data_IF_910138775268
#
_entry.id   IF_910138775268
#
_cell.length_a   1.000
_cell.length_b   1.000
_cell.length_c   1.000
_cell.angle_alpha   90.00
_cell.angle_beta   90.00
_cell.angle_gamma   90.00
#
_symmetry.space_group_name_H-M   'P 1'
#
loop_
_entity.id
_entity.type
_entity.pdbx_description
1 polymer ?
#
# COMPACT_ATOMS: atom_id res chain seq x y z
N UNK A 1 12.26 -22.68 39.52
CA UNK A 1 12.64 -21.67 40.75
C UNK A 1 12.21 -23.55 42.28
N UNK A 2 13.52 -23.10 42.66
CA UNK A 2 13.84 -23.81 44.23
C UNK A 2 13.58 -24.00 45.26
N UNK A 3 12.01 -24.64 45.81
CA UNK A 3 11.30 -23.67 47.06
C UNK A 3 11.66 -24.99 47.93
N UNK A 4 12.46 -24.28 49.02
CA UNK A 4 12.39 -25.50 50.49
C UNK A 4 11.87 -24.56 51.94
N UNK A 5 11.66 -25.17 52.31
CA UNK A 5 11.04 -24.29 54.03
C UNK A 5 12.01 -23.24 54.21
N UNK A 6 13.24 -23.54 54.20
CA UNK A 6 13.97 -22.73 54.57
C UNK A 6 14.97 -21.54 53.36
N UNK A 7 14.73 -21.91 52.58
CA UNK A 7 15.72 -21.17 50.99
C UNK A 7 14.65 -21.17 49.99
N UNK A 8 14.79 -19.90 49.00
CA UNK A 8 14.16 -19.73 48.17
C UNK A 8 15.40 -19.71 46.97
N UNK A 9 15.51 -19.95 46.01
CA UNK A 9 16.40 -20.06 44.34
C UNK A 9 15.64 -20.12 43.34
N UNK A 10 16.04 -18.61 42.86
CA UNK A 10 15.02 -18.54 41.45
C UNK A 10 16.34 -17.97 40.31
N UNK A 11 16.19 -19.22 39.93
CA UNK A 11 16.90 -19.38 38.29
C UNK A 11 16.24 -18.42 37.50
N UNK A 12 17.24 -18.00 36.17
CA UNK A 12 16.75 -17.63 35.60
C UNK A 12 18.17 -17.34 34.16
N UNK A 13 17.81 -18.00 33.24
CA UNK A 13 18.64 -17.99 32.33
C UNK A 13 18.46 -16.93 30.93
N UNK A 14 19.38 -16.43 31.06
CA UNK A 14 19.44 -15.20 29.38
C UNK A 14 20.61 -15.61 28.80
N UNK A 15 20.54 -16.33 27.30
CA UNK A 15 21.16 -16.17 26.00
C UNK A 15 21.71 -15.18 25.41
N UNK A 16 23.48 -15.04 25.69
CA UNK A 16 24.38 -14.32 24.99
C UNK A 16 24.13 -13.54 24.30
N UNK A 17 23.97 -12.11 23.80
CA UNK A 17 23.04 -11.72 23.03
C UNK A 17 23.74 -11.21 21.84
N UNK A 18 23.04 -11.83 20.68
CA UNK A 18 23.12 -11.01 19.13
C UNK A 18 22.06 -10.12 18.80
N UNK A 19 20.74 -10.55 19.73
CA UNK A 19 19.29 -10.09 19.98
C UNK A 19 19.44 -9.07 21.10
N UNK A 20 19.10 -8.12 20.46
CA UNK A 20 18.66 -6.83 21.98
C UNK A 20 17.99 -7.38 23.34
N UNK A 21 18.04 -8.64 23.83
CA UNK A 21 17.09 -9.04 24.76
C UNK A 21 17.41 -8.58 26.04
N UNK A 22 16.45 -8.81 27.25
CA UNK A 22 17.01 -7.87 28.41
C UNK A 22 18.13 -8.98 29.11
N UNK A 23 18.84 -7.84 29.95
CA UNK A 23 20.36 -8.72 30.49
C UNK A 23 19.86 -9.32 31.74
N UNK A 24 20.82 -10.06 32.32
CA UNK A 24 20.39 -10.71 33.67
C UNK A 24 20.91 -9.28 34.29
N UNK A 25 21.90 -8.50 34.53
CA UNK A 25 21.86 -7.20 34.81
C UNK A 25 20.72 -6.52 35.42
N UNK A 26 20.22 -5.99 33.97
CA UNK A 26 18.86 -5.31 34.43
C UNK A 26 17.51 -6.21 35.18
N UNK A 27 17.66 -7.95 34.82
CA UNK A 27 16.37 -8.61 35.43
C UNK A 27 16.99 -8.18 37.34
N UNK A 28 18.09 -7.81 37.41
CA UNK A 28 18.70 -8.05 39.08
C UNK A 28 18.35 -6.44 39.52
N UNK A 29 18.86 -5.73 38.27
CA UNK A 29 18.03 -4.13 38.68
C UNK A 29 16.91 -4.02 39.28
N UNK A 30 15.75 -4.40 38.05
CA UNK A 30 14.47 -4.82 38.60
C UNK A 30 13.90 -4.89 39.86
N UNK A 31 14.60 -6.42 40.37
CA UNK A 31 14.57 -7.13 41.33
C UNK A 31 14.45 -6.21 42.58
N UNK A 32 16.02 -5.65 42.69
CA UNK A 32 16.36 -4.44 43.61
C UNK A 32 15.26 -3.60 43.97
N UNK A 33 15.07 -2.43 42.54
CA UNK A 33 13.94 -1.65 42.57
C UNK A 33 12.63 -1.91 43.24
N UNK A 34 11.96 -3.25 43.09
CA UNK A 34 10.58 -4.18 43.65
C UNK A 34 10.99 -3.85 45.26
N UNK A 35 12.12 -4.06 45.90
CA UNK A 35 12.16 -3.73 47.39
C UNK A 35 11.94 -2.67 47.52
N UNK A 36 12.56 -1.38 46.83
CA UNK A 36 12.51 0.15 46.63
C UNK A 36 10.34 0.72 46.86
N UNK A 37 9.95 -0.33 46.00
CA UNK A 37 8.80 0.13 45.49
C UNK A 37 7.80 -0.14 47.02
N UNK A 38 6.87 0.70 47.14
CA UNK A 38 6.36 0.90 48.05
C UNK A 38 5.12 0.13 48.04
N UNK A 39 4.71 -0.27 46.93
CA UNK A 39 3.54 -1.18 47.24
C UNK A 39 4.31 -2.83 47.00
N UNK A 40 5.25 -2.83 46.54
CA UNK A 40 5.75 -4.33 46.96
C UNK A 40 6.61 -4.75 48.18
N UNK A 41 7.09 -3.25 48.79
CA UNK A 41 7.47 -3.42 50.59
C UNK A 41 6.16 -3.75 51.29
N UNK A 42 5.18 -3.03 51.04
CA UNK A 42 4.29 -3.55 51.58
C UNK A 42 3.70 -4.73 51.36
N UNK A 43 3.74 -5.35 50.49
CA UNK A 43 3.15 -6.47 50.23
C UNK A 43 4.04 -7.74 50.80
N UNK A 44 6.00 -7.35 50.98
CA UNK A 44 6.29 -8.56 51.50
C UNK A 44 6.63 -8.03 53.03
N UNK A 45 6.00 -6.84 53.60
CA UNK A 45 6.04 -6.80 55.12
C UNK A 45 4.82 -7.91 55.35
N UNK A 46 3.54 -7.88 54.04
CA UNK A 46 2.79 -8.53 54.98
C UNK A 46 2.45 -10.38 54.37
N UNK A 47 3.67 -10.71 53.87
CA UNK A 47 3.33 -11.97 53.33
C UNK A 47 4.99 -12.58 53.38
N UNK A 48 5.67 -13.76 53.46
CA UNK A 48 6.33 -14.11 53.78
C UNK A 48 6.61 -14.90 52.52
N UNK A 49 5.69 -15.21 51.59
CA UNK A 49 5.64 -16.23 50.95
C UNK A 49 6.76 -15.72 49.50
N UNK A 50 7.83 -16.45 49.03
CA UNK A 50 9.00 -15.97 48.50
C UNK A 50 8.04 -15.81 46.97
N UNK A 51 7.23 -16.75 46.48
CA UNK A 51 6.02 -16.37 45.47
C UNK A 51 5.90 -15.13 44.79
N UNK A 52 5.81 -14.32 46.03
CA UNK A 52 5.73 -12.38 45.48
C UNK A 52 7.15 -12.41 44.81
N UNK A 53 8.03 -12.30 45.38
CA UNK A 53 9.14 -12.00 44.22
C UNK A 53 8.90 -12.27 42.71
N UNK A 54 8.40 -13.59 42.59
CA UNK A 54 8.24 -13.84 41.16
C UNK A 54 6.90 -13.26 40.49
N UNK A 55 6.07 -12.92 41.17
CA UNK A 55 4.91 -12.23 40.43
C UNK A 55 5.42 -10.72 40.56
N UNK A 56 6.43 -10.21 41.25
CA UNK A 56 6.63 -9.02 41.28
C UNK A 56 7.83 -9.03 39.33
N UNK A 57 8.21 -9.75 39.37
CA UNK A 57 9.25 -10.30 38.21
C UNK A 57 7.97 -10.15 36.99
N UNK A 58 7.13 -10.91 36.77
CA UNK A 58 6.07 -10.64 36.23
C UNK A 58 5.28 -9.73 35.72
N UNK A 59 4.86 -8.75 36.88
CA UNK A 59 4.74 -7.46 36.65
C UNK A 59 5.39 -6.61 35.87
N UNK A 60 6.82 -6.86 35.82
CA UNK A 60 7.74 -6.08 35.27
C UNK A 60 7.77 -6.29 33.82
N UNK A 61 7.82 -7.46 33.57
CA UNK A 61 7.17 -8.00 32.30
C UNK A 61 6.23 -7.47 31.42
N UNK A 62 4.87 -7.19 32.52
CA UNK A 62 4.31 -6.88 31.87
C UNK A 62 4.13 -4.71 31.43
N UNK A 63 5.08 -4.34 32.58
CA UNK A 63 5.14 -2.90 32.17
C UNK A 63 5.78 -3.04 30.91
N UNK A 64 6.87 -3.77 30.80
CA UNK A 64 7.76 -3.77 29.53
C UNK A 64 6.84 -3.94 28.29
N UNK A 65 5.68 -4.84 28.55
CA UNK A 65 5.05 -5.13 27.25
C UNK A 65 4.10 -3.64 26.70
N UNK A 66 3.99 -2.51 27.95
CA UNK A 66 2.97 -1.60 27.76
C UNK A 66 3.66 -0.56 27.35
N UNK A 67 5.11 -0.32 27.46
CA UNK A 67 6.31 0.37 26.88
C UNK A 67 6.62 0.04 25.45
N UNK A 68 6.25 -0.90 25.37
CA UNK A 68 6.19 -1.91 23.90
C UNK A 68 5.56 -1.42 22.76
N UNK A 69 4.06 -1.74 23.19
CA UNK A 69 2.92 -1.42 22.68
C UNK A 69 2.86 0.35 22.26
N UNK A 70 3.12 1.17 23.35
CA UNK A 70 2.99 2.25 23.31
C UNK A 70 4.03 2.96 22.63
N UNK A 71 5.09 2.12 21.82
CA UNK A 71 6.25 2.33 21.24
C UNK A 71 5.59 2.10 19.94
N UNK A 72 5.34 0.84 19.70
CA UNK A 72 4.54 0.34 17.94
C UNK A 72 3.44 1.22 17.59
N UNK A 73 2.67 1.76 19.01
CA UNK A 73 1.50 2.34 18.64
C UNK A 73 1.97 4.01 17.72
N UNK A 74 2.71 4.54 18.25
CA UNK A 74 3.35 6.16 17.82
C UNK A 74 3.89 5.19 15.90
N UNK A 75 4.38 3.82 16.20
CA UNK A 75 5.55 3.69 15.11
C UNK A 75 4.19 3.69 13.95
N UNK A 76 3.29 2.86 13.83
CA UNK A 76 1.97 2.32 13.37
C UNK A 76 1.61 3.93 12.84
N UNK A 77 1.28 5.18 13.72
CA UNK A 77 0.60 6.45 13.32
C UNK A 77 1.66 6.96 12.32
N UNK A 78 3.04 6.79 12.33
CA UNK A 78 3.82 7.34 11.43
C UNK A 78 3.61 6.47 9.98
N UNK A 79 3.54 5.35 10.00
CA UNK A 79 3.12 4.70 9.07
C UNK A 79 2.13 4.65 7.93
N UNK A 80 0.84 5.31 9.06
CA UNK A 80 -0.49 5.14 8.34
C UNK A 80 -0.10 7.07 7.53
N UNK A 81 0.50 7.63 8.30
CA UNK A 81 1.04 8.70 7.55
C UNK A 81 1.49 8.69 6.25
N UNK A 82 2.59 8.09 6.20
CA UNK A 82 3.47 7.96 5.20
C UNK A 82 2.97 7.41 4.22
N UNK A 83 1.85 6.46 4.27
CA UNK A 83 0.64 5.51 3.36
C UNK A 83 0.14 6.51 2.85
N UNK A 84 -0.33 7.69 3.27
CA UNK A 84 -1.15 8.36 2.91
C UNK A 84 -0.64 9.47 2.01
N UNK A 85 0.93 9.94 2.30
CA UNK A 85 2.23 10.66 1.41
C UNK A 85 2.87 10.24 0.33
N UNK A 86 3.08 9.26 0.28
CA UNK A 86 3.81 8.32 -0.34
C UNK A 86 3.46 6.86 -0.96
N UNK A 87 2.89 6.98 -2.42
CA UNK A 87 2.32 5.17 -2.62
C UNK A 87 3.54 4.48 -3.01
N UNK A 88 4.42 4.36 -1.56
CA UNK A 88 5.47 3.12 -2.04
C UNK A 88 5.48 1.94 -1.45
N UNK A 89 5.50 0.87 -2.79
CA UNK A 89 5.45 -0.60 -2.19
C UNK A 89 6.67 -1.49 -1.18
N UNK A 90 7.72 -0.64 -1.10
CA UNK A 90 8.77 -0.80 0.11
C UNK A 90 7.76 -0.49 1.70
N UNK A 91 6.93 0.39 1.86
CA UNK A 91 6.07 0.76 2.87
C UNK A 91 5.00 -0.58 3.26
N UNK A 92 4.17 -1.07 2.33
CA UNK A 92 3.42 -2.56 2.03
C UNK A 92 4.59 -4.03 2.87
N UNK A 93 5.43 -3.67 2.35
CA UNK A 93 6.59 -4.87 2.69
C UNK A 93 6.41 -4.78 4.33
N UNK A 94 6.83 -3.20 4.78
CA UNK A 94 6.65 -3.32 6.49
C UNK A 94 5.10 -3.25 7.15
N UNK A 95 4.45 -2.96 6.29
CA UNK A 95 3.15 -3.32 7.19
C UNK A 95 3.01 -5.20 7.06
N UNK A 96 3.56 -5.94 6.59
CA UNK A 96 3.01 -7.06 6.17
C UNK A 96 4.19 -7.23 7.80
N UNK A 97 5.25 -7.13 7.96
CA UNK A 97 6.17 -7.64 8.92
C UNK A 97 5.67 -7.48 9.96
N UNK A 98 5.16 -6.05 10.47
CA UNK A 98 4.60 -5.95 11.71
C UNK A 98 3.40 -6.68 12.76
N UNK A 99 2.95 -7.05 10.89
CA UNK A 99 1.15 -7.90 10.85
C UNK A 99 1.93 -9.18 11.90
N UNK A 100 3.18 -9.57 11.37
CA UNK A 100 3.44 -10.86 11.31
C UNK A 100 4.05 -10.92 12.89
N UNK A 101 4.73 -9.64 13.09
CA UNK A 101 5.16 -9.28 14.50
C UNK A 101 4.06 -9.19 15.95
N UNK A 102 2.61 -8.92 15.60
CA UNK A 102 1.78 -8.90 16.37
C UNK A 102 1.18 -9.99 16.00
N UNK A 103 0.65 -11.31 15.18
CA UNK A 103 0.53 -12.54 15.53
C UNK A 103 1.99 -13.43 16.03
N UNK A 104 2.93 -12.82 16.47
CA UNK A 104 3.47 -13.63 17.31
C UNK A 104 3.70 -13.23 18.81
N UNK A 105 3.17 -11.75 18.66
CA UNK A 105 2.86 -11.39 19.71
C UNK A 105 1.62 -11.88 20.53
N UNK A 106 0.63 -12.18 19.76
CA UNK A 106 -0.61 -12.75 19.98
C UNK A 106 -0.32 -14.12 21.21
N UNK A 107 0.55 -14.95 20.64
CA UNK A 107 1.49 -16.28 21.14
C UNK A 107 2.45 -15.98 22.49
N UNK A 108 3.14 -14.73 22.47
CA UNK A 108 3.31 -14.76 23.46
C UNK A 108 3.19 -13.98 25.22
N UNK A 109 1.73 -13.80 24.62
CA UNK A 109 1.04 -12.97 25.43
C UNK A 109 -0.09 -14.31 25.91
N UNK A 110 -0.18 -15.09 25.70
CA UNK A 110 -1.08 -16.55 25.49
C UNK A 110 0.01 -17.06 26.55
N UNK A 111 1.03 -17.07 26.25
CA UNK A 111 2.10 -18.57 27.06
C UNK A 111 2.33 -17.60 28.48
N UNK A 112 2.33 -16.35 28.50
CA UNK A 112 2.73 -15.10 29.79
C UNK A 112 1.09 -15.34 30.53
N UNK A 113 0.12 -15.68 29.89
CA UNK A 113 -1.50 -15.46 30.83
C UNK A 113 -0.84 -17.18 31.61
N UNK A 114 -0.39 -18.37 30.72
CA UNK A 114 -0.53 -19.20 31.16
C UNK A 114 0.57 -19.60 32.32
N UNK A 115 1.47 -18.65 31.82
CA UNK A 115 2.42 -18.75 33.08
C UNK A 115 1.58 -17.67 34.87
N UNK A 116 1.16 -16.79 34.54
CA UNK A 116 0.50 -16.30 35.45
C UNK A 116 -0.76 -17.11 36.06
N UNK A 117 -1.41 -17.96 35.49
CA UNK A 117 -2.35 -18.94 36.16
C UNK A 117 -1.53 -20.05 36.49
N UNK A 118 -0.29 -20.73 36.06
CA UNK A 118 -0.04 -21.66 36.73
C UNK A 118 0.64 -20.87 38.20
N UNK A 119 1.00 -20.13 37.99
CA UNK A 119 1.57 -19.41 39.51
C UNK A 119 0.25 -19.05 40.74
N UNK A 120 -0.39 -18.35 40.04
CA UNK A 120 -2.02 -18.74 40.84
C UNK A 120 -2.40 -19.75 41.49
N UNK A 121 -2.49 -20.80 40.43
CA UNK A 121 -3.06 -22.39 40.75
C UNK A 121 -2.00 -22.76 41.13
N UNK A 122 -0.92 -22.59 41.50
CA UNK A 122 0.12 -23.44 42.07
C UNK A 122 1.11 -22.91 43.59
N UNK A 123 0.58 -23.20 44.30
CA UNK A 123 0.58 -22.71 45.97
C UNK A 123 1.65 -22.90 46.33
N UNK A 124 2.88 -22.42 46.62
CA UNK A 124 4.02 -22.59 47.65
C UNK A 124 4.12 -24.13 48.50
N UNK A 125 4.24 -24.79 48.29
CA UNK A 125 3.96 -26.03 49.26
C UNK A 125 4.90 -25.94 50.81
N UNK A 126 5.77 -25.01 50.53
CA UNK A 126 6.65 -24.66 51.90
C UNK A 126 5.83 -23.94 52.48
N UNK A 127 4.92 -23.06 52.15
CA UNK A 127 4.29 -22.16 53.29
C UNK A 127 3.09 -23.00 54.08
N UNK A 128 2.65 -24.09 53.81
CA UNK A 128 2.27 -24.50 54.70
C UNK A 128 2.73 -25.30 56.07
N UNK A 129 4.39 -25.33 56.16
CA UNK A 129 4.82 -25.75 56.76
C UNK A 129 5.23 -24.75 57.98
N UNK A 130 5.31 -23.40 56.81
CA UNK A 130 6.49 -22.00 57.79
C UNK A 130 5.20 -21.30 58.77
N UNK A 131 3.94 -21.07 57.87
CA UNK A 131 2.36 -20.90 58.83
C UNK A 131 2.09 -21.31 59.71
N UNK A 132 2.36 -21.24 61.23
CA UNK A 132 1.83 -21.80 61.94
C UNK A 132 0.63 -21.51 62.05
N UNK A 133 -0.07 -20.16 61.76
CA UNK A 133 -1.31 -19.70 62.03
C UNK A 133 -2.17 -19.66 60.83
N UNK A 134 -3.33 -20.38 60.76
CA UNK A 134 -4.22 -20.70 59.27
C UNK A 134 -4.66 -19.61 58.80
N UNK A 135 -5.25 -18.37 59.87
CA UNK A 135 -5.98 -17.00 59.19
C UNK A 135 -4.39 -16.45 58.22
N UNK A 136 -3.22 -16.34 58.85
CA UNK A 136 -2.12 -15.58 57.62
C UNK A 136 -2.10 -16.38 56.63
N UNK A 137 -2.01 -17.85 56.64
CA UNK A 137 -2.13 -18.58 55.53
C UNK A 137 -3.10 -18.34 54.67
N UNK A 138 -4.46 -18.10 54.77
CA UNK A 138 -5.93 -17.56 54.19
C UNK A 138 -5.51 -16.42 53.68
N UNK A 139 -4.91 -15.43 54.28
CA UNK A 139 -5.02 -14.19 54.21
C UNK A 139 -3.72 -13.76 52.89
N UNK A 140 -2.49 -14.81 53.32
CA UNK A 140 -1.45 -14.79 51.88
C UNK A 140 -2.01 -15.57 50.44
N UNK A 141 -2.57 -16.51 50.79
CA UNK A 141 -3.49 -16.88 49.68
C UNK A 141 -4.31 -16.17 49.19
N UNK A 142 -5.26 -15.40 49.58
CA UNK A 142 -6.03 -14.63 49.01
C UNK A 142 -5.36 -13.16 48.19
N UNK A 143 -4.62 -12.90 49.01
CA UNK A 143 -3.43 -11.76 48.55
C UNK A 143 -2.68 -12.29 47.16
N UNK A 144 -2.65 -13.22 47.23
CA UNK A 144 -1.51 -13.66 45.80
C UNK A 144 -2.47 -14.46 44.80
N UNK A 145 -4.03 -14.86 45.03
CA UNK A 145 -4.90 -14.82 44.08
C UNK A 145 -5.38 -13.03 43.54
N UNK A 146 -5.25 -12.76 44.37
CA UNK A 146 -5.86 -11.14 44.21
C UNK A 146 -4.78 -10.59 43.12
N UNK A 147 -3.74 -10.83 43.32
CA UNK A 147 -2.48 -10.26 42.96
C UNK A 147 -2.16 -10.46 41.22
N UNK A 148 -2.11 -11.94 41.21
CA UNK A 148 -2.34 -13.04 40.31
C UNK A 148 -3.49 -12.42 39.22
N UNK A 149 -4.98 -12.33 40.05
CA UNK A 149 -5.84 -12.12 38.89
C UNK A 149 -5.81 -10.62 38.49
N UNK A 150 -5.21 -9.44 38.89
CA UNK A 150 -5.43 -8.24 38.86
C UNK A 150 -4.01 -8.32 37.28
N UNK A 151 -2.48 -8.80 37.31
CA UNK A 151 -2.41 -9.38 36.36
C UNK A 151 -2.58 -9.89 35.00
N UNK A 152 -3.82 -10.70 35.39
CA UNK A 152 -4.41 -11.45 34.41
C UNK A 152 -5.23 -10.36 33.88
N UNK A 153 -5.65 -9.69 34.34
CA UNK A 153 -6.85 -8.58 34.08
C UNK A 153 -5.79 -7.76 32.97
N UNK A 154 -4.25 -7.26 33.32
CA UNK A 154 -3.94 -6.11 32.72
C UNK A 154 -3.34 -7.14 31.41
N UNK A 155 -2.75 -8.46 31.27
CA UNK A 155 -2.72 -9.10 30.00
C UNK A 155 -3.98 -8.97 29.17
N UNK A 156 -5.13 -9.24 29.58
CA UNK A 156 -6.21 -9.36 28.93
C UNK A 156 -6.55 -7.70 28.40
N UNK A 157 -6.59 -6.65 29.09
CA UNK A 157 -5.93 -5.42 28.78
C UNK A 157 -5.06 -5.54 27.08
N UNK A 158 -3.93 -5.86 27.44
CA UNK A 158 -2.72 -5.79 26.73
C UNK A 158 -2.65 -6.43 25.37
N UNK A 159 -3.84 -7.63 25.08
CA UNK A 159 -4.69 -8.71 24.62
C UNK A 159 -5.27 -7.74 23.70
N UNK A 160 -6.35 -6.93 24.27
CA UNK A 160 -7.14 -6.15 23.58
C UNK A 160 -6.94 -4.95 22.90
N UNK A 161 -5.27 -4.53 23.48
CA UNK A 161 -4.82 -3.47 22.44
C UNK A 161 -4.14 -4.10 21.19
N UNK A 162 -3.31 -4.86 21.54
CA UNK A 162 -2.39 -6.12 20.45
C UNK A 162 -3.75 -6.34 19.37
N UNK A 163 -4.92 -6.62 19.60
CA UNK A 163 -5.97 -6.78 18.83
C UNK A 163 -6.65 -5.51 17.90
N UNK A 164 -6.43 -4.07 18.74
CA UNK A 164 -6.71 -2.80 18.18
C UNK A 164 -5.85 -2.30 17.12
N UNK A 165 -4.85 -2.95 17.53
CA UNK A 165 -3.25 -2.76 16.97
C UNK A 165 -3.33 -3.61 15.55
N UNK A 166 -3.81 -4.34 15.45
CA UNK A 166 -3.69 -5.43 14.36
C UNK A 166 -5.13 -4.88 12.96
N UNK A 167 -6.29 -4.80 13.90
CA UNK A 167 -7.46 -4.10 13.30
C UNK A 167 -7.00 -2.85 12.60
N UNK A 168 -6.16 -1.89 12.94
CA UNK A 168 -5.70 -0.90 12.53
C UNK A 168 -4.61 -0.66 11.63
N UNK A 169 -3.85 -1.76 11.56
CA UNK A 169 -2.76 -2.31 10.89
C UNK A 169 -3.20 -2.58 9.41
N UNK A 170 -4.27 -3.43 9.76
CA UNK A 170 -5.14 -4.02 8.23
C UNK A 170 -5.99 -2.92 7.73
N UNK A 171 -6.28 -1.98 8.73
CA UNK A 171 -7.12 -1.32 7.70
C UNK A 171 -6.24 -0.11 6.52
N UNK A 172 -4.70 0.17 7.42
CA UNK A 172 -3.69 0.56 6.48
C UNK A 172 -3.52 -0.05 5.95
N UNK A 173 -3.20 -1.51 5.59
CA UNK A 173 -2.89 -2.28 4.87
C UNK A 173 -3.76 -2.00 3.57
N UNK A 174 -4.94 -2.39 3.64
CA UNK A 174 -6.21 -2.08 2.58
C UNK A 174 -6.25 -0.55 2.28
N UNK A 175 -5.73 0.97 2.56
CA UNK A 175 -5.82 1.85 2.11
C UNK A 175 -4.53 2.26 1.08
N UNK A 176 -3.46 1.28 1.80
CA UNK A 176 -2.39 1.50 0.68
C UNK A 176 -2.83 0.82 -0.32
N UNK A 177 -3.03 -0.42 -0.37
CA UNK A 177 -3.67 -1.06 -1.45
C UNK A 177 -4.67 0.01 -2.42
N UNK A 178 -5.56 0.66 -2.07
CA UNK A 178 -6.30 0.91 -2.70
C UNK A 178 -5.77 2.35 -3.61
N UNK A 179 -5.03 2.77 -2.45
CA UNK A 179 -4.26 4.09 -2.87
C UNK A 179 -3.49 4.08 -4.08
N UNK A 180 -2.98 2.80 -4.44
CA UNK A 180 -1.95 2.01 -5.13
C UNK A 180 -2.44 2.02 -6.58
N UNK A 181 -3.87 1.14 -6.01
CA UNK A 181 -4.52 0.84 -7.32
C UNK A 181 -5.63 2.16 -8.30
N UNK A 182 -5.27 3.05 -7.52
CA UNK A 182 -6.08 4.17 -7.69
C UNK A 182 -4.82 5.35 -8.38
N UNK A 183 -3.91 5.34 -8.62
CA UNK A 183 -2.97 5.89 -9.01
C UNK A 183 -2.50 5.15 -10.16
N UNK A 184 -2.34 3.65 -10.22
CA UNK A 184 -2.70 2.93 -11.47
C UNK A 184 -3.02 3.23 -12.61
N UNK A 185 -4.34 3.29 -12.15
CA UNK A 185 -5.64 3.77 -12.58
C UNK A 185 -5.52 5.09 -13.31
N UNK A 186 -5.23 6.22 -12.48
CA UNK A 186 -4.59 7.48 -13.27
C UNK A 186 -3.78 7.27 -14.24
N UNK A 187 -2.22 6.57 -14.08
CA UNK A 187 -1.57 6.03 -15.26
C UNK A 187 -1.91 5.84 -16.33
N UNK A 188 -2.64 4.90 -16.48
CA UNK A 188 -3.56 3.93 -17.25
C UNK A 188 -4.69 4.90 -18.13
N UNK A 189 -5.50 5.77 -17.47
CA UNK A 189 -6.47 6.60 -18.03
C UNK A 189 -4.97 7.45 -18.45
N UNK A 190 -4.53 8.35 -18.55
CA UNK A 190 -3.64 9.16 -18.88
C UNK A 190 -2.93 8.31 -19.96
N UNK A 191 -2.05 7.29 -20.28
CA UNK A 191 -1.85 6.48 -21.21
C UNK A 191 -2.89 6.55 -22.17
N UNK A 192 -4.06 5.97 -21.80
CA UNK A 192 -5.14 5.88 -22.92
C UNK A 192 -5.38 6.84 -23.08
N UNK A 193 -5.59 8.20 -22.97
CA UNK A 193 -6.02 9.37 -23.45
C UNK A 193 -4.54 9.62 -24.45
N UNK A 194 -3.29 9.44 -24.26
CA UNK A 194 -2.28 9.41 -24.84
C UNK A 194 -2.01 9.11 -26.44
N UNK A 195 -2.47 7.91 -25.84
CA UNK A 195 -2.35 7.08 -27.19
C UNK A 195 -4.18 7.22 -27.97
N UNK A 196 -5.33 7.54 -27.72
CA UNK A 196 -6.30 8.17 -28.28
C UNK A 196 -5.16 9.49 -28.96
N UNK A 197 -5.12 10.53 -28.45
CA UNK A 197 -4.63 11.74 -29.26
C UNK A 197 -3.55 11.07 -30.32
N UNK A 198 -2.44 10.21 -30.39
CA UNK A 198 -1.67 9.80 -31.21
C UNK A 198 -2.56 8.84 -31.49
N UNK A 199 -3.47 8.02 -31.70
CA UNK A 199 -4.14 7.49 -32.99
C UNK A 199 -4.94 8.87 -33.81
N UNK A 200 -5.19 10.01 -33.43
CA UNK A 200 -5.95 10.80 -33.83
C UNK A 200 -4.68 11.69 -34.96
N UNK A 201 -3.90 11.79 -34.20
CA UNK A 201 -2.29 12.27 -35.07
C UNK A 201 -1.92 11.27 -35.98
N UNK A 202 -2.05 10.25 -35.33
CA UNK A 202 -1.54 9.18 -36.71
C UNK A 202 -2.38 9.15 -38.05
N UNK A 203 -4.06 9.09 -37.99
CA UNK A 203 -5.20 9.28 -38.46
C UNK A 203 -5.12 10.03 -39.55
N UNK A 204 -4.39 11.37 -38.93
CA UNK A 204 -4.61 12.56 -39.60
C UNK A 204 -3.25 12.70 -40.86
N UNK A 205 -1.89 12.19 -40.52
CA UNK A 205 -0.67 11.77 -41.10
C UNK A 205 -1.58 11.38 -42.50
N UNK A 206 -2.30 9.97 -42.36
CA UNK A 206 -2.23 8.80 -43.22
C UNK A 206 -3.08 9.70 -43.96
N UNK A 207 -4.21 10.48 -43.76
CA UNK A 207 -4.82 10.85 -44.81
C UNK A 207 -4.33 11.71 -45.53
N UNK A 208 -3.73 12.79 -45.17
CA UNK A 208 -2.85 13.55 -45.62
C UNK A 208 -1.76 12.68 -46.66
N UNK A 209 -1.34 11.88 -46.77
CA UNK A 209 -0.28 10.91 -47.34
C UNK A 209 -1.35 10.56 -48.62
N UNK A 210 -2.79 10.03 -48.41
CA UNK A 210 -3.68 9.39 -49.18
C UNK A 210 -3.99 10.45 -50.54
N UNK A 211 -4.11 11.17 -50.13
CA UNK A 211 -5.06 12.55 -50.81
C UNK A 211 -3.22 13.03 -51.64
N UNK A 212 -2.21 13.32 -51.20
CA UNK A 212 -1.19 13.82 -51.77
C UNK A 212 -0.07 12.88 -52.21
N UNK A 213 -0.17 11.35 -52.21
CA UNK A 213 0.47 10.22 -53.33
C UNK A 213 -0.10 10.26 -54.58
N UNK A 214 -1.40 10.50 -54.67
CA UNK A 214 -1.69 10.34 -56.39
C UNK A 214 -1.68 11.09 -56.87
N UNK A 215 -1.39 12.66 -56.72
CA UNK A 215 -1.28 13.58 -57.10
C UNK A 215 0.21 14.06 -57.51
N UNK A 216 1.08 13.39 -56.07
CA UNK A 216 2.40 13.53 -56.80
C UNK A 216 2.81 12.12 -57.52
N UNK A 217 2.60 11.37 -57.78
CA UNK A 217 2.59 10.15 -58.47
C UNK A 217 2.40 10.31 -59.79
N UNK A 218 0.91 11.17 -60.01
CA UNK A 218 0.47 12.10 -61.72
C UNK A 218 1.92 12.73 -62.00
N UNK A 219 2.32 13.74 -61.11
CA UNK A 219 3.24 14.98 -61.50
C UNK A 219 4.40 14.61 -61.69
N UNK A 220 5.03 12.99 -61.05
CA UNK A 220 5.86 12.36 -61.66
C UNK A 220 5.90 12.26 -62.38
N UNK A 221 4.79 11.24 -63.14
CA UNK A 221 4.65 10.45 -64.47
C UNK A 221 4.74 11.84 -65.66
N UNK A 222 4.45 12.43 -65.43
CA UNK A 222 4.04 13.69 -66.37
C UNK A 222 5.61 14.78 -66.34
N UNK A 223 6.20 14.84 -64.73
CA UNK A 223 7.09 15.19 -65.25
C UNK A 223 8.48 14.27 -65.64
N UNK A 224 8.35 12.71 -65.88
CA UNK A 224 9.01 11.67 -66.82
C UNK A 224 8.45 12.25 -68.05
N UNK A 225 9.64 12.29 -69.60
CA UNK A 225 9.24 12.52 -70.31
C UNK A 225 9.45 11.72 -70.81
N UNK A 226 8.22 10.09 -70.93
CA UNK A 226 8.19 9.08 -71.93
C UNK A 226 7.94 9.28 -73.07
N UNK A 227 8.82 8.77 -73.56
CA UNK A 227 8.74 8.99 -74.88
C UNK A 227 7.40 8.57 -75.99
N UNK A 228 7.03 7.68 -75.10
CA UNK A 228 5.71 6.66 -75.75
C UNK A 228 4.32 7.22 -75.44
N UNK A 229 4.20 8.50 -74.58
CA UNK A 229 3.19 9.43 -74.15
C UNK A 229 3.18 11.08 -75.24
N UNK A 230 4.48 10.96 -75.75
CA UNK A 230 4.93 12.09 -76.58
C UNK A 230 5.55 11.49 -77.46
N UNK A 231 5.05 11.34 -78.60
CA UNK A 231 4.98 11.00 -80.23
C UNK A 231 4.69 12.36 -81.09
N UNK A 232 5.49 13.12 -81.80
CA UNK A 232 5.45 14.07 -81.76
C UNK A 232 4.65 14.66 -82.96
N UNK A 233 3.17 14.73 -82.18
CA UNK A 233 2.28 15.57 -82.75
C UNK A 233 1.45 16.22 -81.79
N UNK A 234 1.29 17.32 -81.69
CA UNK A 234 0.78 18.04 -80.37
C UNK A 234 -0.47 17.66 -79.19
N UNK A 235 0.93 17.83 -78.50
CA UNK A 235 0.40 17.39 -76.82
C UNK A 235 -1.31 18.37 -76.79
N UNK A 236 -2.70 18.15 -76.89
CA UNK A 236 -3.49 18.95 -77.10
C UNK A 236 -4.10 19.04 -75.44
N UNK A 237 -4.51 20.35 -75.07
CA UNK A 237 -4.99 20.43 -73.72
C UNK A 237 -5.96 19.69 -73.44
N UNK A 238 -6.98 19.07 -74.12
CA UNK A 238 -7.78 18.21 -74.46
C UNK A 238 -7.79 16.95 -73.34
N UNK A 239 -6.41 16.11 -73.97
CA UNK A 239 -6.35 15.10 -73.21
C UNK A 239 -5.50 15.08 -71.42
N UNK A 240 -4.93 16.43 -71.29
CA UNK A 240 -4.80 16.58 -70.05
C UNK A 240 -5.94 16.67 -69.06
N UNK A 241 -6.70 17.97 -69.95
CA UNK A 241 -8.12 17.99 -68.99
C UNK A 241 -9.02 16.21 -68.48
N UNK A 242 -8.78 15.49 -69.86
CA UNK A 242 -9.52 14.29 -69.80
C UNK A 242 -8.92 13.22 -68.50
N UNK A 243 -7.56 13.55 -68.91
CA UNK A 243 -7.09 12.61 -67.74
C UNK A 243 -7.15 13.37 -65.70
N UNK A 244 -6.91 14.58 -66.12
CA UNK A 244 -7.39 15.27 -65.23
C UNK A 244 -8.59 14.73 -64.44
N UNK A 245 -9.84 15.46 -64.96
CA UNK A 245 -10.85 15.13 -64.83
C UNK A 245 -11.11 13.40 -64.29
N UNK A 246 -10.78 12.50 -64.58
CA UNK A 246 -10.75 11.18 -64.74
C UNK A 246 -10.03 10.91 -63.40
N UNK A 247 -8.91 11.55 -62.42
CA UNK A 247 -8.18 11.42 -61.69
C UNK A 247 -8.85 12.23 -60.37
N UNK A 248 -9.73 13.02 -60.70
CA UNK A 248 -10.05 14.10 -59.07
C UNK A 248 -11.49 13.19 -59.55
N UNK A 249 -12.40 12.90 -60.54
CA UNK A 249 -13.13 11.87 -59.80
C UNK A 249 -12.91 10.68 -59.15
N UNK A 250 -11.84 9.81 -59.55
CA UNK A 250 -11.27 8.61 -59.01
C UNK A 250 -10.61 8.93 -57.28
N UNK A 251 -9.70 10.37 -57.18
CA UNK A 251 -9.34 10.82 -55.88
C UNK A 251 -10.65 11.10 -54.88
N UNK A 252 -11.82 11.81 -55.76
CA UNK A 252 -13.30 11.85 -55.08
C UNK A 252 -13.96 10.85 -54.45
N UNK A 253 -14.02 9.84 -55.44
CA UNK A 253 -14.43 8.36 -55.21
C UNK A 253 -13.92 8.11 -53.92
N UNK A 254 -12.63 7.98 -53.86
CA UNK A 254 -11.67 7.27 -53.23
C UNK A 254 -12.02 7.74 -51.41
N UNK A 255 -11.82 9.19 -51.62
CA UNK A 255 -12.32 10.03 -50.69
C UNK A 255 -13.55 9.97 -50.02
N UNK A 256 -14.39 9.65 -50.71
CA UNK A 256 -16.00 9.15 -50.13
C UNK A 256 -16.25 8.46 -49.77
N UNK A 257 -16.09 7.29 -50.38
CA UNK A 257 -15.43 5.92 -50.27
C UNK A 257 -15.29 5.53 -48.83
N UNK A 258 -14.29 6.24 -48.12
CA UNK A 258 -13.27 5.71 -47.18
C UNK A 258 -13.84 6.81 -45.97
N UNK A 259 -14.30 8.11 -46.37
CA UNK A 259 -15.46 8.94 -45.12
C UNK A 259 -16.63 7.80 -44.65
N UNK A 260 -17.06 7.41 -45.65
CA UNK A 260 -18.16 6.24 -44.87
C UNK A 260 -17.94 5.30 -43.77
N UNK A 261 -16.78 5.05 -43.97
CA UNK A 261 -16.23 4.11 -42.97
C UNK A 261 -15.72 4.46 -41.71
N UNK A 262 -15.38 5.95 -41.58
CA UNK A 262 -14.72 6.69 -40.76
C UNK A 262 -15.47 7.00 -39.71
N UNK A 263 -16.99 7.07 -39.46
CA UNK A 263 -17.70 7.49 -38.65
C UNK A 263 -17.75 7.22 -36.96
N UNK A 264 -16.65 7.70 -36.62
CA UNK A 264 -17.08 8.24 -35.30
C UNK A 264 -15.98 9.89 -34.98
N UNK A 265 -16.76 10.57 -35.36
CA UNK A 265 -16.52 12.35 -34.82
C UNK A 265 -15.50 12.27 -34.02
N UNK A 266 -14.35 13.44 -34.13
CA UNK A 266 -15.28 15.14 -33.43
C UNK A 266 -15.44 16.05 -34.22
N UNK A 267 -16.08 16.83 -33.67
CA UNK A 267 -16.61 18.45 -34.30
C UNK A 267 -15.61 19.57 -34.97
N UNK A 268 -14.20 19.45 -34.95
CA UNK A 268 -13.20 20.59 -35.10
C UNK A 268 -13.10 20.68 -36.01
N UNK A 269 -13.11 19.98 -37.21
CA UNK A 269 -13.24 20.39 -38.68
C UNK A 269 -13.68 20.94 -39.85
N UNK A 270 -15.14 20.98 -38.88
CA UNK A 270 -16.16 21.68 -40.17
C UNK A 270 -16.00 23.66 -40.19
N UNK A 271 -14.57 23.97 -39.88
CA UNK A 271 -14.03 25.38 -40.25
C UNK A 271 -13.17 25.39 -41.18
N UNK A 272 -12.27 24.38 -41.62
CA UNK A 272 -11.70 24.17 -42.71
C UNK A 272 -12.14 23.67 -43.76
N UNK A 273 -13.22 22.74 -44.01
CA UNK A 273 -14.19 22.65 -45.14
C UNK A 273 -15.20 23.63 -45.64
N UNK A 274 -15.63 24.92 -44.71
CA UNK A 274 -16.03 26.16 -45.41
C UNK A 274 -15.13 27.04 -45.97
N UNK A 275 -13.60 27.04 -45.59
CA UNK A 275 -12.38 27.80 -46.32
C UNK A 275 -12.31 26.86 -47.29
N UNK A 276 -12.18 25.80 -47.67
CA UNK A 276 -11.87 25.05 -49.15
C UNK A 276 -13.11 25.44 -49.89
N UNK A 277 -14.32 24.82 -49.50
CA UNK A 277 -15.34 25.27 -50.15
C UNK A 277 -16.13 26.81 -50.78
N UNK A 278 -15.30 27.81 -49.69
CA UNK A 278 -15.63 29.18 -50.56
C UNK A 278 -14.56 29.40 -51.38
N UNK A 279 -13.09 28.78 -51.45
CA UNK A 279 -11.95 28.96 -51.99
C UNK A 279 -12.57 28.64 -53.35
N UNK A 280 -13.24 27.28 -53.56
CA UNK A 280 -13.17 26.93 -54.61
C UNK A 280 -14.67 27.16 -55.37
N UNK A 281 -16.15 27.89 -54.83
CA UNK A 281 -17.22 28.39 -55.04
C UNK A 281 -16.83 30.08 -55.36
N UNK A 282 -15.61 30.79 -55.12
CA UNK A 282 -15.36 32.56 -55.15
C UNK A 282 -14.56 32.00 -56.61
N UNK A 283 -13.81 31.12 -57.45
CA UNK A 283 -13.38 31.29 -58.86
C UNK A 283 -14.85 31.06 -59.84
N UNK A 284 -15.87 31.39 -59.10
CA UNK A 284 -16.99 31.35 -60.67
C UNK A 284 -18.03 32.42 -60.66
N UNK A 285 -17.79 33.48 -60.56
CA UNK A 285 -18.38 34.86 -59.99
C UNK A 285 -17.62 36.19 -60.81
N UNK A 286 -16.73 36.03 -61.78
CA UNK A 286 -16.49 36.89 -62.49
C UNK A 286 -16.06 36.65 -63.87
N UNK A 287 -17.33 37.40 -64.96
CA UNK A 287 -17.15 37.67 -66.62
C UNK A 287 -18.78 37.34 -67.09
N UNK A 288 -18.67 38.90 -67.02
CA UNK A 288 -19.62 39.24 -67.46
C UNK A 288 -20.39 40.62 -67.35
N UNK A 289 -19.51 41.96 -67.40
CA UNK A 289 -19.94 43.30 -67.48
C UNK A 289 -19.09 44.03 -68.83
N UNK A 290 -19.46 43.70 -70.04
CA UNK A 290 -19.97 44.50 -71.07
C UNK A 290 -20.21 44.29 -72.24
#
# INVERSE_FOLDING_TARGET
MHRTSTTSTIISYHPSSELQRTSAKRLQCLVQRTGDSVYWSNIFKRSKDPTFLFLASLWYALYAWDEAFEVLYRYINTLESDVLRYNDIKLTRELHKLQAHLLYYQQLLRDFQVSVEFVRNTLNPAMSVLETNPDEREDSTKLLHKEADNITSEIKRLTGQRVMLSDRLQNVIHLAFASVNITDSKAMQSLAVTTMIDSAAMKQISYLAMIFLPASFLANVFSMNVHEINPPTIASLARYVEITVGLTVLTSWVAIALQTESTFHPRELQHLETSFLALVLCDRADIHCY
#
